data_IF_724889590573
#
_entry.id   IF_724889590573
#
_cell.length_a   1.000
_cell.length_b   1.000
_cell.length_c   1.000
_cell.angle_alpha   90.00
_cell.angle_beta   90.00
_cell.angle_gamma   90.00
#
_symmetry.space_group_name_H-M   'P 1'
#
loop_
_entity.id
_entity.type
_entity.pdbx_description
1 polymer ?
#
# COMPACT_ATOMS: atom_id res chain seq x y z
N UNK A 1 -86.71 4.12 -19.90
CA UNK A 1 -85.78 4.56 -20.67
C UNK A 1 -84.80 4.13 -19.61
N UNK A 2 -83.64 3.89 -20.49
CA UNK A 2 -82.09 3.45 -19.69
C UNK A 2 -81.53 4.74 -19.90
N UNK A 3 -80.85 5.14 -18.34
CA UNK A 3 -79.39 5.86 -18.14
C UNK A 3 -78.63 4.64 -18.07
N UNK A 4 -77.43 5.09 -18.75
CA UNK A 4 -76.17 4.06 -18.55
C UNK A 4 -75.24 4.37 -17.18
N UNK A 5 -74.95 3.71 -16.57
CA UNK A 5 -74.07 3.98 -15.23
C UNK A 5 -72.51 3.79 -16.09
N UNK A 6 -71.63 5.35 -15.84
CA UNK A 6 -70.07 5.03 -15.95
C UNK A 6 -69.56 3.88 -15.17
N UNK A 7 -68.64 3.33 -16.16
CA UNK A 7 -67.49 2.39 -15.58
C UNK A 7 -66.72 3.46 -14.89
N UNK A 8 -66.94 2.88 -13.10
CA UNK A 8 -65.74 3.34 -11.75
C UNK A 8 -64.21 2.86 -12.20
N UNK A 9 -63.71 3.96 -12.43
CA UNK A 9 -62.36 3.95 -13.04
C UNK A 9 -61.29 3.43 -11.55
N UNK A 10 -60.81 1.66 -11.73
CA UNK A 10 -60.89 1.37 -10.15
C UNK A 10 -58.82 1.84 -10.11
N UNK A 11 -58.75 2.66 -9.15
CA UNK A 11 -57.17 3.58 -8.56
C UNK A 11 -55.89 1.87 -8.39
N UNK A 12 -56.35 0.81 -8.11
CA UNK A 12 -56.02 -0.26 -7.37
C UNK A 12 -54.48 -0.52 -8.24
N UNK A 13 -54.80 -0.80 -10.14
CA UNK A 13 -53.71 -0.94 -10.90
C UNK A 13 -52.69 -0.15 -11.27
N UNK A 14 -52.24 0.91 -10.62
CA UNK A 14 -51.30 1.92 -10.28
C UNK A 14 -50.36 1.81 -9.82
N UNK A 15 -50.57 1.18 -8.30
CA UNK A 15 -49.87 1.09 -7.33
C UNK A 15 -48.83 -0.33 -7.52
N UNK A 16 -49.63 -1.27 -8.28
CA UNK A 16 -48.57 -2.59 -8.54
C UNK A 16 -47.32 -2.66 -9.70
N UNK A 17 -47.53 -1.52 -10.57
CA UNK A 17 -46.41 -1.39 -11.53
C UNK A 17 -45.85 -0.28 -11.03
N UNK A 18 -45.75 0.42 -10.31
CA UNK A 18 -44.88 1.50 -9.39
C UNK A 18 -43.86 0.78 -8.84
N UNK A 19 -44.51 -0.43 -8.09
CA UNK A 19 -43.79 -0.88 -6.93
C UNK A 19 -42.75 -1.72 -7.50
N UNK A 20 -42.69 -2.44 -8.96
CA UNK A 20 -42.18 -3.21 -9.79
C UNK A 20 -41.24 -2.44 -10.11
N UNK A 21 -41.39 -1.31 -10.86
CA UNK A 21 -40.45 -0.66 -11.90
C UNK A 21 -39.66 -0.13 -10.63
N UNK A 22 -39.99 0.62 -9.29
CA UNK A 22 -39.11 0.68 -8.82
C UNK A 22 -38.13 -0.71 -7.81
N UNK A 23 -38.60 -1.73 -7.73
CA UNK A 23 -37.80 -3.12 -7.05
C UNK A 23 -36.64 -3.28 -8.50
N UNK A 24 -37.22 -3.19 -9.81
CA UNK A 24 -36.41 -3.37 -10.91
C UNK A 24 -35.06 -2.30 -11.34
N UNK A 25 -35.65 -1.24 -10.74
CA UNK A 25 -34.70 -0.23 -10.98
C UNK A 25 -33.70 0.01 -9.70
N UNK A 26 -33.98 -0.38 -8.72
CA UNK A 26 -32.99 -0.64 -7.44
C UNK A 26 -32.06 -2.34 -7.50
N UNK A 27 -32.81 -2.92 -8.27
CA UNK A 27 -32.11 -4.72 -8.52
C UNK A 27 -30.91 -3.73 -9.31
N UNK A 28 -31.18 -3.31 -10.97
CA UNK A 28 -30.61 -3.12 -11.46
C UNK A 28 -29.06 -2.14 -10.92
N UNK A 29 -30.00 -1.26 -10.05
CA UNK A 29 -28.79 -0.03 -9.66
C UNK A 29 -27.67 -0.61 -9.06
N UNK A 30 -27.91 -1.98 -8.12
CA UNK A 30 -27.45 -2.98 -7.15
C UNK A 30 -26.17 -3.98 -7.98
N UNK A 31 -27.38 -4.24 -9.44
CA UNK A 31 -26.30 -4.88 -10.51
C UNK A 31 -25.14 -4.38 -10.78
N UNK A 32 -25.18 -3.07 -11.38
CA UNK A 32 -24.48 -2.09 -12.10
C UNK A 32 -23.71 -1.66 -10.91
N UNK A 33 -23.98 -1.71 -9.94
CA UNK A 33 -22.71 -1.36 -8.56
C UNK A 33 -22.09 -2.30 -8.28
N UNK A 34 -23.05 -3.78 -7.99
CA UNK A 34 -21.76 -4.82 -7.31
C UNK A 34 -21.71 -5.91 -9.03
N UNK A 35 -21.93 -5.32 -10.24
CA UNK A 35 -21.92 -6.25 -11.35
C UNK A 35 -20.12 -6.38 -11.36
N UNK A 36 -19.76 -7.28 -12.67
CA UNK A 36 -18.26 -7.48 -12.98
C UNK A 36 -17.90 -6.19 -13.65
N UNK A 37 -19.04 -5.40 -14.18
CA UNK A 37 -18.26 -4.37 -14.68
C UNK A 37 -18.78 -2.96 -14.28
N UNK A 38 -19.20 -3.11 -12.99
CA UNK A 38 -19.40 -1.64 -11.79
C UNK A 38 -18.36 -1.03 -12.01
N UNK A 39 -18.13 0.10 -12.20
CA UNK A 39 -16.81 1.45 -11.67
C UNK A 39 -16.00 1.56 -10.47
N UNK A 40 -16.31 0.20 -9.36
CA UNK A 40 -15.88 0.03 -8.58
C UNK A 40 -13.92 -0.44 -8.44
N UNK A 41 -13.48 0.37 -9.71
CA UNK A 41 -12.12 0.76 -10.34
C UNK A 41 -11.10 1.26 -9.30
N UNK A 42 -11.66 1.43 -8.22
CA UNK A 42 -10.78 2.76 -7.31
C UNK A 42 -10.96 2.71 -5.96
N UNK A 43 -11.33 1.67 -5.36
CA UNK A 43 -11.45 1.40 -3.78
C UNK A 43 -10.86 -0.02 -3.61
N UNK A 44 -9.61 -0.26 -4.32
CA UNK A 44 -8.85 -1.10 -3.73
C UNK A 44 -9.34 -1.51 -2.05
N UNK A 45 -10.03 -2.29 -2.07
CA UNK A 45 -10.45 -2.91 -0.20
C UNK A 45 -9.42 -3.81 -0.18
N UNK A 46 -8.62 -2.86 0.89
CA UNK A 46 -7.14 -3.59 1.23
C UNK A 46 -7.13 -4.60 2.20
N UNK A 47 -8.20 -4.84 2.41
CA UNK A 47 -9.08 -6.55 3.10
C UNK A 47 -7.85 -7.18 1.84
N UNK A 48 -8.03 -7.29 0.65
CA UNK A 48 -6.78 -7.95 0.35
C UNK A 48 -5.44 -8.46 0.41
N UNK A 49 -5.14 -7.68 0.84
CA UNK A 49 -3.50 -7.52 1.83
C UNK A 49 -3.68 -7.72 2.38
N UNK A 50 -4.75 -8.49 3.88
CA UNK A 50 -4.59 -8.91 4.75
C UNK A 50 -4.50 -10.48 4.42
N UNK A 51 -4.87 -11.20 3.26
CA UNK A 51 -4.28 -12.69 2.92
C UNK A 51 -2.81 -12.63 2.45
N UNK A 52 -2.06 -11.40 1.72
CA UNK A 52 -0.66 -11.31 2.14
C UNK A 52 0.13 -11.24 3.45
N UNK A 53 -0.65 -10.61 4.07
CA UNK A 53 -0.09 -10.21 5.73
C UNK A 53 -0.02 -11.40 6.26
N UNK A 54 -1.20 -12.41 6.03
CA UNK A 54 -1.09 -14.01 6.95
C UNK A 54 -0.41 -14.88 6.15
N UNK A 55 -0.26 -14.93 4.87
CA UNK A 55 1.00 -15.06 4.27
C UNK A 55 2.48 -15.15 4.75
N UNK A 56 2.92 -14.08 5.20
CA UNK A 56 4.06 -13.73 5.26
C UNK A 56 4.46 -14.02 7.05
N UNK A 57 3.11 -14.07 7.69
CA UNK A 57 3.20 -14.19 8.94
C UNK A 57 4.21 -15.70 9.54
N UNK A 58 4.42 -16.71 8.70
CA UNK A 58 5.25 -17.72 8.95
C UNK A 58 6.97 -17.47 8.42
N UNK A 59 7.03 -16.53 8.07
CA UNK A 59 8.45 -15.88 7.15
C UNK A 59 8.91 -14.40 8.63
N UNK A 60 8.09 -13.96 9.30
CA UNK A 60 8.53 -13.45 9.91
C UNK A 60 9.26 -13.75 11.33
N UNK A 61 10.56 -14.43 10.82
CA UNK A 61 11.39 -15.27 12.25
C UNK A 61 12.59 -14.57 11.83
N UNK A 62 14.17 -14.96 12.86
CA UNK A 62 14.90 -14.55 12.71
C UNK A 62 15.52 -13.08 12.29
N UNK A 63 16.33 -12.87 11.68
CA UNK A 63 16.33 -11.98 11.21
C UNK A 63 15.25 -10.57 10.94
N UNK A 64 14.28 -11.37 10.56
CA UNK A 64 12.65 -10.14 10.73
C UNK A 64 11.74 -11.08 11.70
N UNK A 65 12.40 -11.55 12.69
CA UNK A 65 11.24 -11.55 13.92
C UNK A 65 10.44 -10.22 14.29
N UNK A 66 10.90 -9.28 14.16
CA UNK A 66 10.18 -7.86 14.77
C UNK A 66 8.79 -7.51 13.64
N UNK A 67 8.95 -8.11 12.63
CA UNK A 67 8.07 -8.27 12.03
C UNK A 67 6.35 -8.18 12.01
N UNK A 68 5.59 -7.40 11.75
CA UNK A 68 4.21 -7.41 12.38
C UNK A 68 3.03 -7.47 11.38
N UNK A 69 2.71 -8.69 11.16
CA UNK A 69 1.67 -8.51 9.66
C UNK A 69 0.40 -7.62 10.10
N UNK A 70 0.63 -6.94 8.78
CA UNK A 70 -1.08 -6.15 9.08
C UNK A 70 -2.14 -6.90 9.54
N UNK A 71 -3.03 -6.36 10.49
CA UNK A 71 -4.26 -6.93 11.22
C UNK A 71 -6.03 -6.39 10.57
N UNK A 72 -5.35 -5.27 9.66
CA UNK A 72 -6.57 -4.52 9.52
C UNK A 72 -6.31 -3.93 8.09
N UNK A 73 -7.01 -3.72 7.22
CA UNK A 73 -7.12 -2.71 6.14
C UNK A 73 -6.45 -1.22 6.25
N UNK A 74 -5.26 -1.05 5.56
CA UNK A 74 -4.72 -0.03 5.43
C UNK A 74 -4.20 0.50 3.69
N UNK A 75 -4.52 1.59 3.37
CA UNK A 75 -4.34 2.39 2.16
C UNK A 75 -3.33 3.18 2.40
N UNK A 76 -2.08 3.34 1.84
CA UNK A 76 -0.69 3.87 2.04
C UNK A 76 -0.71 4.56 0.13
N UNK A 77 -1.49 4.82 -0.39
CA UNK A 77 -0.93 5.20 -1.89
C UNK A 77 -0.84 6.67 -1.98
N UNK A 78 -1.89 7.49 -1.27
CA UNK A 78 -1.29 9.40 -0.93
C UNK A 78 -0.22 9.04 -0.05
N UNK A 79 0.78 8.25 0.70
CA UNK A 79 2.02 8.57 1.21
C UNK A 79 2.67 9.56 -0.30
N UNK A 80 3.28 10.42 0.44
CA UNK A 80 4.13 11.31 -0.61
C UNK A 80 6.12 11.54 -0.01
N UNK A 81 6.63 12.12 -0.87
CA UNK A 81 8.01 12.11 -0.83
C UNK A 81 8.91 12.82 -2.03
N UNK A 82 9.94 12.68 -2.36
CA UNK A 82 10.62 12.91 -3.42
C UNK A 82 11.92 12.46 -3.37
N UNK A 83 11.37 12.08 -5.02
CA UNK A 83 12.84 11.00 -5.70
C UNK A 83 13.85 12.07 -5.99
N UNK A 84 14.63 11.53 -7.19
CA UNK A 84 15.75 12.26 -7.35
C UNK A 84 15.67 13.44 -8.12
N UNK A 85 16.27 14.38 -7.79
CA UNK A 85 16.49 15.80 -8.09
C UNK A 85 15.60 17.07 -8.07
N UNK A 86 14.43 16.67 -6.26
CA UNK A 86 13.47 17.01 -5.92
C UNK A 86 12.04 16.67 -6.71
N UNK A 87 12.38 15.57 -7.60
CA UNK A 87 11.02 14.99 -7.92
C UNK A 87 10.04 14.52 -7.41
N UNK A 88 8.84 15.42 -7.00
CA UNK A 88 7.78 15.00 -6.29
C UNK A 88 7.58 13.15 -6.56
N UNK A 89 7.04 12.50 -5.92
CA UNK A 89 6.81 10.84 -5.81
C UNK A 89 5.41 10.64 -4.88
N UNK A 90 4.53 9.61 -5.19
CA UNK A 90 3.80 9.19 -4.44
C UNK A 90 3.81 7.72 -4.43
N UNK A 91 3.64 6.96 -3.49
CA UNK A 91 2.96 5.61 -3.52
C UNK A 91 2.15 5.46 -4.12
N UNK A 92 1.44 5.91 -4.47
CA UNK A 92 0.63 5.37 -6.12
C UNK A 92 1.37 4.99 -7.60
N UNK A 93 2.92 5.96 -7.30
CA UNK A 93 3.74 5.43 -8.46
C UNK A 93 4.27 4.32 -8.79
N UNK A 94 3.96 3.59 -7.58
CA UNK A 94 4.85 2.07 -7.38
C UNK A 94 3.59 1.02 -7.81
N UNK A 95 2.33 1.45 -8.57
CA UNK A 95 1.27 0.52 -8.50
C UNK A 95 2.24 -0.94 -9.38
N UNK A 96 1.42 -1.71 -9.32
CA UNK A 96 1.97 -3.04 -9.47
C UNK A 96 2.98 -3.54 -8.70
N UNK A 97 3.80 -3.13 -8.02
CA UNK A 97 5.00 -3.45 -7.34
C UNK A 97 4.31 -3.38 -5.98
N UNK A 98 5.23 -4.54 -5.17
CA UNK A 98 5.50 -4.70 -4.24
C UNK A 98 6.57 -4.17 -3.44
N UNK A 99 6.57 -2.99 -2.39
CA UNK A 99 7.56 -2.20 -2.11
C UNK A 99 7.67 -2.59 -0.82
N UNK A 100 9.12 -2.11 -0.46
CA UNK A 100 9.57 -2.24 1.07
C UNK A 100 9.78 -0.55 0.59
N UNK A 101 9.33 -0.19 1.79
CA UNK A 101 9.22 1.31 1.76
C UNK A 101 9.77 1.82 3.41
N UNK A 102 11.12 1.83 3.39
CA UNK A 102 12.12 2.02 4.72
C UNK A 102 12.26 3.87 5.19
N UNK A 103 11.89 4.28 6.14
CA UNK A 103 12.41 5.39 6.62
C UNK A 103 13.70 5.99 7.34
N UNK A 104 14.68 6.15 7.48
CA UNK A 104 16.11 6.50 7.85
C UNK A 104 16.26 7.59 7.56
N UNK A 105 17.49 8.13 8.65
CA UNK A 105 18.35 9.40 8.51
C UNK A 105 19.93 8.63 8.94
N UNK A 106 21.28 9.95 8.23
CA UNK A 106 21.80 9.97 8.63
C UNK A 106 22.12 9.84 9.68
N UNK A 107 21.95 10.81 11.09
CA UNK A 107 21.49 10.83 12.73
C UNK A 107 21.28 9.47 13.38
N UNK A 108 20.41 8.58 12.27
CA UNK A 108 20.25 6.86 12.85
C UNK A 108 21.14 6.35 12.89
N UNK A 109 21.83 5.80 14.10
CA UNK A 109 22.97 4.66 13.76
C UNK A 109 22.54 3.12 13.37
N UNK A 110 20.81 3.21 14.01
CA UNK A 110 20.91 1.71 13.41
C UNK A 110 20.42 1.64 11.87
N UNK A 111 19.60 2.86 11.55
CA UNK A 111 19.36 3.04 10.01
C UNK A 111 20.66 2.81 9.31
N UNK A 112 21.95 3.64 9.68
CA UNK A 112 23.00 3.88 9.06
C UNK A 112 23.56 1.74 8.48
N UNK A 113 23.37 1.25 9.92
CA UNK A 113 24.03 0.10 9.70
C UNK A 113 22.82 -1.33 8.38
N UNK A 114 22.21 -0.86 8.30
CA UNK A 114 21.25 -1.63 7.97
C UNK A 114 20.78 -1.04 6.57
N UNK A 115 21.61 0.02 5.68
CA UNK A 115 21.68 0.61 4.33
C UNK A 115 22.22 -0.77 3.50
N UNK A 116 23.44 -1.10 3.74
CA UNK A 116 24.20 -2.15 3.14
C UNK A 116 23.09 -3.75 2.59
N UNK A 117 22.62 -3.82 3.61
CA UNK A 117 21.81 -5.12 3.99
C UNK A 117 20.26 -5.01 2.68
N UNK A 118 20.03 -3.53 2.87
CA UNK A 118 18.36 -2.75 1.76
C UNK A 118 19.14 -2.94 0.62
N UNK A 119 20.79 -2.64 0.25
CA UNK A 119 21.37 -2.53 -1.23
C UNK A 119 21.18 -3.55 -1.68
N UNK A 120 21.83 -4.39 -1.12
CA UNK A 120 22.02 -6.10 -1.78
C UNK A 120 20.20 -6.39 -1.59
N UNK A 121 19.46 -6.36 -0.78
CA UNK A 121 18.57 -7.10 -0.87
C UNK A 121 17.88 -6.20 -2.69
N UNK A 122 17.62 -5.00 -2.70
CA UNK A 122 17.43 -4.63 -3.98
C UNK A 122 18.27 -4.62 -4.69
N UNK A 123 19.66 -5.27 -5.02
CA UNK A 123 20.29 -5.55 -6.19
C UNK A 123 19.84 -7.17 -6.90
N UNK A 124 19.74 -7.92 -5.61
CA UNK A 124 19.17 -9.09 -5.62
C UNK A 124 17.60 -9.90 -5.85
N UNK A 125 16.70 -8.64 -5.18
CA UNK A 125 15.16 -8.93 -5.87
C UNK A 125 14.59 -7.62 -6.97
N UNK A 126 15.17 -6.65 -6.94
CA UNK A 126 14.53 -5.62 -7.44
C UNK A 126 14.04 -5.48 -8.87
N UNK A 127 13.21 -5.23 -9.60
CA UNK A 127 12.51 -5.50 -10.40
C UNK A 127 11.55 -4.83 -11.25
N UNK A 128 10.66 -4.95 -11.88
CA UNK A 128 9.30 -4.28 -12.32
C UNK A 128 8.15 -4.86 -11.77
N UNK A 129 8.41 -5.47 -10.83
CA UNK A 129 7.23 -6.06 -9.65
C UNK A 129 7.83 -5.77 -8.36
N UNK A 130 9.25 -5.74 -7.79
CA UNK A 130 9.65 -5.28 -6.77
C UNK A 130 10.98 -4.05 -6.48
N UNK A 131 10.59 -3.07 -5.49
CA UNK A 131 11.35 -1.94 -4.91
C UNK A 131 11.59 -1.93 -3.70
N UNK A 132 12.51 -1.47 -3.27
CA UNK A 132 13.17 -0.63 -1.92
C UNK A 132 13.30 0.66 -1.96
N UNK A 133 12.04 0.84 -1.18
CA UNK A 133 12.29 2.46 -1.32
C UNK A 133 12.71 3.42 -0.04
N UNK A 134 13.98 3.36 0.22
CA UNK A 134 14.91 4.07 1.39
C UNK A 134 14.81 5.51 1.28
N UNK A 135 13.71 6.29 2.37
CA UNK A 135 13.48 7.84 2.42
C UNK A 135 14.45 8.03 3.10
N UNK A 136 14.75 9.49 2.70
CA UNK A 136 16.31 10.03 3.81
C UNK A 136 14.93 11.02 4.30
N UNK A 137 15.34 11.56 5.73
CA UNK A 137 14.52 12.13 6.49
C UNK A 137 15.34 13.30 7.34
N UNK A 138 16.91 13.89 6.40
CA UNK A 138 17.75 14.71 6.83
C UNK A 138 16.99 15.53 6.55
N UNK A 139 16.67 16.31 7.31
CA UNK A 139 16.17 18.14 7.17
C UNK A 139 17.29 19.05 6.49
N UNK A 140 18.51 18.46 6.80
CA UNK A 140 19.40 19.50 5.87
C UNK A 140 19.65 19.36 4.50
N UNK A 141 18.64 18.71 3.43
CA UNK A 141 18.59 18.04 2.61
C UNK A 141 19.55 17.12 1.89
N UNK A 142 19.61 16.45 0.48
CA UNK A 142 20.25 15.47 0.41
C UNK A 142 21.87 15.68 -0.06
N UNK A 143 22.65 16.39 0.38
CA UNK A 143 24.11 16.61 0.33
C UNK A 143 24.04 15.59 1.47
N UNK A 144 24.16 15.86 2.98
CA UNK A 144 24.40 14.17 3.88
C UNK A 144 24.36 13.24 3.64
N UNK A 145 22.95 12.80 3.33
CA UNK A 145 22.61 11.32 2.94
C UNK A 145 23.26 10.92 1.84
N UNK A 146 23.07 11.32 0.51
CA UNK A 146 23.79 11.40 -0.63
C UNK A 146 25.57 10.90 -0.65
N UNK A 147 26.38 11.56 0.21
CA UNK A 147 27.44 11.47 0.80
C UNK A 147 27.97 10.33 1.35
N UNK A 148 27.16 10.24 2.64
CA UNK A 148 26.86 8.74 3.31
C UNK A 148 27.11 7.45 2.00
N UNK A 149 26.10 7.17 1.44
CA UNK A 149 25.69 6.22 0.47
C UNK A 149 26.88 5.94 -0.01
N UNK A 150 27.67 7.18 -0.61
CA UNK A 150 28.67 7.01 -1.52
C UNK A 150 29.80 5.93 -0.39
N UNK A 151 29.83 7.14 0.58
CA UNK A 151 31.15 6.48 1.61
C UNK A 151 30.84 4.52 1.67
N UNK A 152 29.65 4.64 1.99
CA UNK A 152 29.29 2.71 2.51
C UNK A 152 29.37 1.77 0.82
N UNK A 153 29.27 2.36 -0.12
CA UNK A 153 28.97 1.55 -1.12
C UNK A 153 27.61 1.04 -1.63
N UNK A 154 26.51 2.05 -1.34
CA UNK A 154 25.77 1.44 -1.61
C UNK A 154 25.02 2.54 -3.08
N UNK A 155 24.92 1.55 -4.21
CA UNK A 155 24.77 1.76 -5.66
C UNK A 155 23.73 1.15 -6.07
N UNK A 156 22.29 0.42 -5.74
CA UNK A 156 21.29 -0.12 -5.91
C UNK A 156 20.20 0.16 -5.59
N UNK A 157 20.04 1.23 -4.93
CA UNK A 157 19.32 2.11 -4.12
C UNK A 157 18.70 3.29 -4.84
N UNK A 158 17.33 3.73 -5.19
CA UNK A 158 17.52 5.41 -5.96
C UNK A 158 17.25 5.95 -4.57
N UNK A 159 17.97 7.29 -4.68
CA UNK A 159 17.58 8.46 -3.71
C UNK A 159 16.70 9.01 -3.69
N UNK A 160 15.72 8.57 -2.17
CA UNK A 160 14.68 9.32 -2.14
C UNK A 160 14.54 9.80 -0.82
N UNK A 161 13.83 11.23 -1.12
CA UNK A 161 13.80 11.77 0.52
C UNK A 161 12.75 12.45 0.70
N UNK A 162 12.34 13.28 2.03
CA UNK A 162 11.57 14.36 2.49
C UNK A 162 12.24 14.86 3.75
N UNK A 163 13.12 16.05 3.20
CA UNK A 163 13.46 17.18 4.30
C UNK A 163 12.34 17.40 5.42
N UNK A 164 10.53 17.85 4.73
CA UNK A 164 9.51 18.35 5.73
C UNK A 164 9.40 17.47 6.46
N UNK A 165 9.70 16.16 6.55
CA UNK A 165 9.44 14.86 7.70
C UNK A 165 7.54 15.04 7.50
N UNK A 166 7.06 15.17 6.28
CA UNK A 166 5.78 14.71 5.77
C UNK A 166 5.09 13.15 6.18
N UNK A 167 5.67 12.66 5.38
CA UNK A 167 6.07 11.37 5.40
C UNK A 167 5.88 10.67 6.92
N UNK A 168 7.24 10.69 7.53
CA UNK A 168 6.79 10.78 9.13
C UNK A 168 5.92 10.96 9.87
N UNK A 169 5.59 12.25 9.75
CA UNK A 169 4.21 12.76 10.26
C UNK A 169 2.58 11.88 9.69
N UNK A 170 2.58 11.73 8.81
CA UNK A 170 1.63 10.67 8.12
C UNK A 170 1.33 9.36 8.73
N UNK A 171 2.69 8.56 8.48
CA UNK A 171 2.98 7.61 9.29
C UNK A 171 2.33 7.23 10.68
N UNK A 172 3.02 8.50 11.58
CA UNK A 172 2.53 8.26 12.80
C UNK A 172 1.25 8.86 12.94
N UNK A 173 0.42 9.29 12.26
CA UNK A 173 -1.04 9.41 12.50
C UNK A 173 -1.83 8.34 12.40
N UNK A 174 -1.17 7.31 11.53
CA UNK A 174 -1.92 6.07 11.08
C UNK A 174 -1.09 4.74 12.30
N UNK A 175 -0.12 5.25 13.52
CA UNK A 175 0.43 4.10 14.49
C UNK A 175 1.43 3.55 13.40
N UNK A 176 1.89 3.94 12.43
CA UNK A 176 2.81 3.19 11.80
C UNK A 176 4.33 3.37 11.79
N UNK A 177 4.56 4.16 12.22
CA UNK A 177 6.30 5.31 12.41
C UNK A 177 6.75 5.92 13.57
N UNK A 178 6.72 5.51 14.82
CA UNK A 178 7.08 6.09 16.32
C UNK A 178 8.43 6.40 16.07
N UNK A 179 9.16 5.71 15.24
CA UNK A 179 10.95 6.24 15.34
C UNK A 179 11.58 5.68 13.83
N UNK A 180 13.21 5.87 13.84
CA UNK A 180 13.71 4.88 12.96
C UNK A 180 14.60 4.28 13.88
N UNK A 181 14.79 3.18 12.26
CA UNK A 181 14.25 2.84 11.34
C UNK A 181 12.68 2.74 11.22
N UNK A 182 12.22 2.56 10.48
CA UNK A 182 10.47 1.73 10.37
C UNK A 182 10.26 1.41 9.14
N UNK A 183 10.47 0.05 8.91
CA UNK A 183 9.93 -0.39 7.51
C UNK A 183 8.44 -0.85 7.21
N UNK A 184 7.74 -0.64 6.34
CA UNK A 184 6.62 -1.04 5.62
C UNK A 184 6.63 -1.83 4.45
N UNK A 185 6.36 -3.09 4.28
CA UNK A 185 6.25 -3.46 3.77
C UNK A 185 4.73 -3.65 2.46
N UNK A 186 4.36 -3.18 1.57
CA UNK A 186 3.18 -2.50 0.57
C UNK A 186 3.35 -3.36 -0.55
N UNK A 187 1.87 -3.46 -0.82
CA UNK A 187 1.49 -4.54 -1.79
C UNK A 187 1.10 -4.27 -3.04
N UNK A 188 1.04 -4.67 -4.29
CA UNK A 188 1.08 -4.01 -5.35
C UNK A 188 -0.08 -3.26 -5.56
N UNK A 189 -0.85 -2.84 -4.88
CA UNK A 189 -2.72 -2.03 -4.91
C UNK A 189 -1.87 -0.81 -3.71
N UNK A 190 -0.76 -0.94 -3.70
CA UNK A 190 -0.18 0.65 -2.55
C UNK A 190 -0.76 -0.14 -0.60
N UNK A 191 -1.55 -1.10 -0.58
CA UNK A 191 -1.91 -1.72 0.75
C UNK A 191 -0.72 -2.14 1.96
N UNK A 192 -0.57 -1.70 2.98
CA UNK A 192 0.20 -2.59 4.18
C UNK A 192 -0.55 -3.86 4.23
N UNK A 193 0.85 -4.91 3.91
CA UNK A 193 1.36 -6.35 4.59
C UNK A 193 1.77 -6.21 5.57
N UNK A 194 2.64 -5.42 6.54
CA UNK A 194 3.15 -5.31 7.69
C UNK A 194 4.27 -4.45 7.69
N UNK A 195 4.49 -4.27 9.15
CA UNK A 195 5.46 -3.22 9.32
C UNK A 195 6.14 -3.71 10.52
N UNK A 196 7.45 -3.38 10.44
CA UNK A 196 8.84 -3.76 10.72
C UNK A 196 9.36 -2.29 11.71
N UNK A 197 9.37 -2.17 13.12
CA UNK A 197 10.12 -1.16 14.19
C UNK A 197 11.59 -1.96 14.18
N UNK A 198 12.74 -0.88 13.94
CA UNK A 198 14.03 -1.55 14.28
C UNK A 198 14.74 -1.68 13.37
N UNK A 199 15.79 -2.27 13.20
CA UNK A 199 16.58 -2.40 11.63
C UNK A 199 16.48 -4.32 11.72
N UNK A 200 17.15 -4.57 10.26
CA UNK A 200 17.01 -5.73 10.22
C UNK A 200 18.38 -5.79 8.97
N UNK A 201 18.34 -7.34 9.27
CA UNK A 201 19.54 -7.92 8.25
C UNK A 201 18.92 -8.42 6.73
N UNK A 202 18.21 -7.16 6.50
CA UNK A 202 17.63 -7.50 5.12
C UNK A 202 18.30 -8.25 3.77
N UNK A 203 18.76 -8.63 3.70
CA UNK A 203 19.85 -9.20 2.83
C UNK A 203 20.20 -10.87 3.22
N UNK A 204 19.42 -10.79 4.52
CA UNK A 204 19.04 -12.24 5.04
C UNK A 204 18.20 -13.53 3.98
N UNK A 205 18.64 -14.52 4.43
CA UNK A 205 17.31 -15.64 3.21
C UNK A 205 16.16 -15.59 4.18
N UNK A 206 15.87 -15.32 5.43
CA UNK A 206 15.08 -15.06 6.00
C UNK A 206 14.07 -14.22 6.06
N UNK A 207 14.77 -12.96 5.82
CA UNK A 207 14.01 -11.80 5.18
C UNK A 207 13.57 -11.80 3.66
N UNK A 208 14.62 -12.59 2.68
CA UNK A 208 14.48 -12.35 0.98
C UNK A 208 12.82 -13.70 0.89
N UNK A 209 12.92 -13.98 1.91
CA UNK A 209 11.84 -15.63 2.22
C UNK A 209 10.85 -14.32 2.50
N UNK A 210 10.92 -13.45 3.41
CA UNK A 210 9.50 -13.00 3.72
C UNK A 210 8.90 -12.30 2.48
N UNK A 211 9.67 -11.55 1.41
CA UNK A 211 9.44 -10.33 0.75
C UNK A 211 9.11 -11.22 -0.25
N UNK A 212 9.72 -12.32 -1.12
CA UNK A 212 8.77 -13.32 -1.66
C UNK A 212 7.32 -14.13 -1.10
N UNK A 213 7.35 -14.17 -0.32
CA UNK A 213 5.96 -14.24 0.41
C UNK A 213 4.94 -13.70 -0.02
N UNK A 214 5.56 -12.18 -0.37
CA UNK A 214 4.50 -11.21 -0.51
C UNK A 214 4.36 -10.69 -2.17
N UNK A 215 5.51 -10.77 -2.61
CA UNK A 215 5.81 -10.40 -4.41
C UNK A 215 4.65 -11.86 -4.58
N UNK A 216 3.58 -12.28 -4.28
CA UNK A 216 2.98 -13.72 -4.70
C UNK A 216 3.33 -13.86 -6.07
N UNK A 217 3.06 -14.73 -6.74
CA UNK A 217 3.08 -15.18 -8.02
C UNK A 217 1.85 -14.79 -8.90
N UNK A 218 2.47 -13.44 -9.75
CA UNK A 218 1.45 -12.87 -10.90
C UNK A 218 1.10 -13.94 -11.57
N UNK A 219 0.28 -14.62 -11.85
CA UNK A 219 -0.77 -15.45 -12.82
C UNK A 219 -0.05 -16.53 -13.03
N UNK A 220 -0.86 -17.80 -12.77
CA UNK A 220 -0.71 -18.85 -13.40
C UNK A 220 -1.01 -18.97 -15.13
#
# INVERSE_FOLDING_TARGET
MNEPKEPVKNPRRGLFAAGLAGAVAAVAALYVIAGPNGNIAGAHSCSAALASASAAKPFAKGDVAAFLPASAPLNLEELTFNGPDDTPVTMADFKDKTVLLNLWATWCAPCRAEMPALDELQADLGNDSFEVVAVSLDRGGPGKPKDFLQEIGVNHLTFYQDSSNGLLKDLRKMARATGLPTTILISPEGCEIGTMYGPAEWASGEAKALIQSAMGKQGA
#
